data_IF_400236051570
#
_entry.id   IF_400236051570
#
_cell.length_a   1.000
_cell.length_b   1.000
_cell.length_c   1.000
_cell.angle_alpha   90.00
_cell.angle_beta   90.00
_cell.angle_gamma   90.00
#
_symmetry.space_group_name_H-M   'P 1'
#
loop_
_entity.id
_entity.type
_entity.pdbx_description
1 polymer ?
#
# COMPACT_ATOMS: atom_id res chain seq x y z
N UNK A 1 11.17 0.46 -13.30
CA UNK A 1 11.90 -0.52 -12.46
C UNK A 1 12.81 0.63 -11.71
N UNK A 2 12.54 0.89 -10.43
CA UNK A 2 13.07 1.99 -9.59
C UNK A 2 12.33 3.36 -9.65
N UNK A 3 11.16 3.32 -10.15
CA UNK A 3 10.45 4.39 -10.06
C UNK A 3 10.01 4.92 -9.06
N UNK A 4 9.56 6.32 -8.44
CA UNK A 4 9.19 6.56 -7.32
C UNK A 4 7.84 7.17 -7.38
N UNK A 5 6.15 6.72 -6.38
CA UNK A 5 5.53 6.87 -6.77
C UNK A 5 4.70 7.26 -5.36
N UNK A 6 3.53 7.77 -5.32
CA UNK A 6 3.12 8.75 -4.07
C UNK A 6 1.53 7.98 -4.26
N UNK A 7 1.49 7.40 -3.14
CA UNK A 7 -0.38 7.31 -2.91
C UNK A 7 -1.25 7.87 -1.73
N UNK A 8 -2.09 8.48 -2.89
CA UNK A 8 -2.67 9.71 -1.86
C UNK A 8 -4.38 8.97 -1.66
N UNK A 9 -4.13 8.45 -0.25
CA UNK A 9 -5.35 7.94 0.29
C UNK A 9 -5.93 9.15 1.08
N UNK A 10 -7.39 8.82 0.92
CA UNK A 10 -8.44 9.38 1.19
C UNK A 10 -9.51 8.88 2.11
N UNK A 11 -9.63 8.58 3.43
CA UNK A 11 -10.76 8.16 4.00
C UNK A 11 -12.06 8.34 4.21
N UNK A 12 -12.87 8.07 3.65
CA UNK A 12 -14.42 8.80 3.58
C UNK A 12 -14.94 7.59 4.76
N UNK A 13 -14.52 7.37 5.67
CA UNK A 13 -15.06 6.64 7.02
C UNK A 13 -14.56 7.18 8.37
N UNK A 14 -16.04 7.33 9.42
CA UNK A 14 -15.68 7.70 10.42
C UNK A 14 -14.50 7.10 11.40
N UNK A 15 -14.37 5.74 10.69
CA UNK A 15 -13.24 4.81 11.60
C UNK A 15 -11.47 5.10 10.97
N UNK A 16 -11.16 4.97 11.95
CA UNK A 16 -9.26 4.88 11.45
C UNK A 16 -9.18 3.35 10.90
N UNK A 17 -8.31 3.71 9.72
CA UNK A 17 -8.02 2.22 8.93
C UNK A 17 -6.42 2.34 8.86
N UNK A 18 -6.01 0.94 9.48
CA UNK A 18 -4.16 0.72 9.94
C UNK A 18 -3.74 0.12 8.01
N UNK A 19 -3.67 1.01 7.24
CA UNK A 19 -3.15 0.40 6.12
C UNK A 19 -1.78 0.10 5.50
N UNK A 20 -1.91 -1.23 5.52
CA UNK A 20 -0.06 -2.36 5.20
C UNK A 20 0.21 -2.45 3.75
N UNK A 21 1.20 -2.31 2.99
CA UNK A 21 1.49 -2.59 1.64
C UNK A 21 2.55 -3.81 2.23
N UNK A 22 3.07 -4.67 1.25
CA UNK A 22 3.53 -5.85 0.82
C UNK A 22 4.56 -5.98 0.54
N UNK A 23 5.87 -6.28 0.57
CA UNK A 23 6.89 -6.71 -0.11
C UNK A 23 7.79 -5.00 -0.51
N UNK A 24 6.86 -4.09 0.17
CA UNK A 24 7.77 -2.61 0.61
C UNK A 24 7.74 -2.11 1.74
N UNK A 25 8.92 -1.24 1.65
CA UNK A 25 8.42 0.14 3.13
C UNK A 25 8.07 1.27 2.42
N UNK A 26 7.37 2.24 3.06
CA UNK A 26 7.36 3.38 2.54
C UNK A 26 7.24 4.38 2.95
N UNK A 27 7.54 5.51 2.63
CA UNK A 27 7.75 6.86 3.22
C UNK A 27 6.05 8.00 3.92
N UNK A 28 5.95 8.12 5.01
CA UNK A 28 5.15 8.63 5.39
C UNK A 28 5.12 10.31 5.26
N UNK A 29 4.85 10.79 4.29
CA UNK A 29 5.03 12.09 4.22
C UNK A 29 4.34 13.00 4.58
N UNK A 30 3.00 12.72 4.96
CA UNK A 30 2.17 13.49 5.55
C UNK A 30 0.80 12.65 6.00
N UNK A 31 0.08 12.90 7.11
CA UNK A 31 -0.99 12.42 7.40
C UNK A 31 -1.94 13.64 7.68
N UNK A 32 -3.41 13.91 7.18
CA UNK A 32 -4.06 14.66 8.05
C UNK A 32 -5.12 14.74 9.62
N UNK A 33 -5.10 15.69 9.62
CA UNK A 33 -6.09 15.28 11.48
C UNK A 33 -7.46 14.49 11.05
N UNK A 34 -7.95 14.38 12.75
CA UNK A 34 -9.49 13.34 12.39
C UNK A 34 -10.01 14.65 11.81
N UNK A 35 -11.26 14.60 10.51
CA UNK A 35 -12.44 15.41 10.03
C UNK A 35 -11.71 16.39 8.79
N UNK A 36 -10.46 16.49 9.17
CA UNK A 36 -9.76 17.43 7.59
C UNK A 36 -10.28 17.34 6.33
N UNK A 37 -10.87 15.85 6.09
CA UNK A 37 -11.20 16.08 5.05
C UNK A 37 -10.16 15.34 3.69
N UNK A 38 -10.53 15.65 2.70
CA UNK A 38 -9.05 15.10 1.27
C UNK A 38 -8.01 16.21 1.28
N UNK A 39 -6.95 15.77 0.97
CA UNK A 39 -5.66 15.69 0.63
C UNK A 39 -6.13 17.28 0.07
N UNK A 40 -5.40 18.30 0.25
CA UNK A 40 -5.66 19.44 -0.65
C UNK A 40 -3.99 20.04 -0.79
N UNK A 41 -3.29 19.49 -1.32
CA UNK A 41 -1.74 19.95 -1.48
C UNK A 41 -0.94 20.52 -0.51
N UNK A 42 -1.61 20.21 1.07
CA UNK A 42 -0.60 20.39 1.98
C UNK A 42 0.80 20.33 2.32
N UNK A 43 1.92 20.96 2.72
CA UNK A 43 3.04 20.34 2.88
C UNK A 43 3.49 19.20 3.26
N UNK A 44 4.33 18.75 2.47
CA UNK A 44 4.93 17.32 2.90
C UNK A 44 6.18 17.00 3.42
N UNK A 45 6.26 15.99 4.57
CA UNK A 45 7.67 16.17 4.83
C UNK A 45 8.63 15.36 3.98
N UNK A 46 9.15 16.10 3.10
CA UNK A 46 10.21 15.18 2.37
C UNK A 46 11.56 15.27 2.44
N UNK A 47 12.07 15.98 3.97
CA UNK A 47 13.45 15.57 4.41
C UNK A 47 14.08 14.57 4.78
N UNK A 48 12.95 14.11 6.05
CA UNK A 48 13.55 13.32 6.80
C UNK A 48 12.49 11.87 7.58
N UNK A 49 11.02 12.00 5.77
CA UNK A 49 9.64 11.18 6.65
C UNK A 49 10.30 9.79 7.04
N UNK A 50 9.10 9.16 7.82
CA UNK A 50 9.13 7.81 8.83
C UNK A 50 9.52 7.01 7.83
N UNK A 51 9.52 5.93 7.63
CA UNK A 51 9.68 4.94 6.75
C UNK A 51 9.31 3.51 7.43
N UNK A 52 8.26 2.98 7.05
CA UNK A 52 7.93 1.53 7.60
C UNK A 52 6.88 0.71 6.82
N UNK A 53 6.01 -0.12 7.19
CA UNK A 53 5.04 -1.11 5.58
C UNK A 53 3.68 -0.62 6.25
N UNK A 54 3.37 -0.27 7.47
CA UNK A 54 1.92 -0.03 7.56
C UNK A 54 1.64 1.63 8.91
N UNK A 55 1.03 2.21 8.20
CA UNK A 55 0.80 3.48 7.69
C UNK A 55 -1.35 4.07 8.53
N UNK A 56 -1.82 4.35 10.01
CA UNK A 56 -2.93 4.78 9.89
C UNK A 56 -3.62 5.86 9.13
N UNK A 57 -4.25 5.71 8.63
CA UNK A 57 -5.10 6.90 7.91
C UNK A 57 -6.35 7.51 9.05
N UNK A 58 -6.18 8.66 9.24
CA UNK A 58 -7.56 9.06 10.65
C UNK A 58 -9.00 9.18 9.42
N UNK A 59 -9.52 8.79 10.75
CA UNK A 59 -11.20 9.36 10.53
C UNK A 59 -11.00 10.84 9.00
N UNK A 60 -11.95 10.53 8.33
CA UNK A 60 -12.42 11.74 7.33
C UNK A 60 -10.99 12.54 6.73
N UNK A 61 -10.58 11.68 6.84
CA UNK A 61 -8.83 12.47 6.68
C UNK A 61 -8.09 11.79 5.23
N UNK A 62 -6.70 12.24 5.29
CA UNK A 62 -5.70 11.54 4.27
C UNK A 62 -4.57 11.28 4.76
N UNK A 63 -4.00 10.59 3.97
CA UNK A 63 -2.57 9.74 4.20
C UNK A 63 -1.98 9.84 2.55
N UNK A 64 -0.41 10.47 2.83
CA UNK A 64 0.82 10.69 1.76
C UNK A 64 1.80 9.74 2.25
N UNK A 65 1.40 8.21 1.30
CA UNK A 65 2.82 7.43 1.33
C UNK A 65 3.76 7.83 -0.13
N UNK A 66 5.16 7.19 0.23
CA UNK A 66 5.30 7.16 -1.10
C UNK A 66 6.18 5.92 -1.20
N UNK A 67 6.24 5.12 -2.41
CA UNK A 67 6.66 4.09 -2.79
C UNK A 67 8.04 4.08 -4.01
N UNK A 68 9.06 3.38 -3.59
CA UNK A 68 10.02 2.80 -4.44
C UNK A 68 10.00 1.64 -5.33
N UNK A 69 9.10 2.00 -6.65
CA UNK A 69 8.95 0.09 -7.06
C UNK A 69 10.25 -0.34 -8.00
N UNK A 70 11.02 -1.23 -6.62
CA UNK A 70 12.35 -1.67 -6.68
C UNK A 70 11.89 -3.03 -6.44
N UNK A 71 10.99 -3.51 -5.91
CA UNK A 71 10.77 -4.98 -6.25
C UNK A 71 9.74 -5.78 -7.03
N UNK A 72 10.07 -6.48 -8.00
CA UNK A 72 9.66 -7.38 -8.98
C UNK A 72 8.34 -8.41 -8.13
N UNK A 73 6.95 -7.70 -8.41
CA UNK A 73 6.00 -8.93 -7.58
C UNK A 73 4.80 -8.50 -7.66
N UNK A 74 3.47 -9.39 -7.53
CA UNK A 74 2.23 -8.48 -6.99
C UNK A 74 2.22 -8.64 -5.49
N UNK A 75 2.10 -7.79 -5.12
CA UNK A 75 1.86 -6.84 -3.55
C UNK A 75 0.37 -6.04 -3.28
N UNK A 76 -0.01 -7.08 -1.98
CA UNK A 76 -1.09 -6.81 -2.11
C UNK A 76 -0.88 -4.70 -1.04
N UNK A 77 -1.77 -4.07 -1.28
CA UNK A 77 -1.80 -2.99 -0.50
C UNK A 77 -3.66 -2.64 0.28
N UNK A 78 -3.47 -3.04 1.82
CA UNK A 78 -4.86 -3.25 2.15
C UNK A 78 -4.83 -2.73 3.50
N UNK A 79 -6.01 -2.76 4.10
CA UNK A 79 -6.24 -2.14 5.73
C UNK A 79 -6.01 -3.92 6.33
N UNK A 80 -5.15 -3.39 7.58
CA UNK A 80 -4.76 -4.73 8.35
C UNK A 80 -5.75 -5.00 9.44
N UNK A 81 -6.93 -4.54 9.25
CA UNK A 81 -8.44 -4.73 10.16
C UNK A 81 -9.21 -6.08 9.33
N UNK A 82 -9.00 -6.99 9.54
CA UNK A 82 -9.13 -8.72 8.75
C UNK A 82 -10.59 -8.42 8.39
N UNK A 83 -11.70 -7.98 9.26
CA UNK A 83 -12.60 -8.12 8.68
C UNK A 83 -12.91 -6.96 7.50
N UNK A 84 -12.20 -5.62 7.63
CA UNK A 84 -12.04 -4.73 6.48
C UNK A 84 -11.30 -5.27 5.02
N UNK A 85 -10.37 -6.07 5.67
CA UNK A 85 -9.74 -7.05 4.20
C UNK A 85 -10.81 -7.85 3.60
N UNK A 86 -11.49 -8.67 4.58
CA UNK A 86 -12.83 -9.52 4.08
C UNK A 86 -13.53 -8.61 3.25
N UNK A 87 -13.90 -7.89 3.32
CA UNK A 87 -15.01 -7.08 3.00
C UNK A 87 -14.54 -6.22 1.54
N UNK A 88 -12.94 -6.45 1.40
CA UNK A 88 -13.11 -6.07 0.05
C UNK A 88 -11.62 -4.49 -0.13
N UNK A 89 -11.30 -4.59 1.29
CA UNK A 89 -10.72 -3.15 1.51
C UNK A 89 -9.21 -3.39 1.29
N UNK A 90 -8.84 -3.80 -0.17
CA UNK A 90 -7.54 -4.41 -0.52
C UNK A 90 -7.37 -3.90 -2.67
N UNK A 91 -6.66 -3.50 -2.40
CA UNK A 91 -5.61 -3.39 -4.06
C UNK A 91 -4.65 -3.79 -4.21
N UNK A 92 -4.08 -4.43 -5.42
CA UNK A 92 -3.15 -4.82 -5.66
C UNK A 92 -2.29 -4.25 -6.72
N UNK A 93 -1.11 -4.22 -6.26
CA UNK A 93 0.34 -3.46 -6.75
C UNK A 93 0.80 -4.34 -8.19
N UNK A 94 1.06 -4.17 -9.02
CA UNK A 94 1.17 -4.90 -9.55
C UNK A 94 3.32 -4.51 -10.24
N UNK A 95 4.18 -4.92 -9.91
CA UNK A 95 5.78 -4.48 -10.36
C UNK A 95 6.41 -5.15 -10.99
N UNK A 96 6.55 -4.80 -12.45
CA UNK A 96 7.44 -5.19 -13.29
C UNK A 96 7.42 -6.88 -13.56
N UNK A 97 6.19 -6.99 -14.37
CA UNK A 97 5.38 -7.96 -14.35
C UNK A 97 6.22 -9.40 -15.71
N UNK A 98 7.41 -8.37 -16.27
CA UNK A 98 8.06 -9.11 -17.10
C UNK A 98 9.49 -9.87 -16.59
N UNK A 99 9.46 -9.47 -15.19
CA UNK A 99 10.53 -9.90 -13.97
C UNK A 99 9.84 -11.01 -13.36
N UNK A 100 8.72 -10.88 -12.99
CA UNK A 100 7.83 -11.78 -12.97
C UNK A 100 7.78 -12.92 -13.82
N UNK A 101 6.97 -12.89 -14.93
CA UNK A 101 6.76 -14.15 -15.92
C UNK A 101 8.27 -14.62 -16.37
N UNK A 102 9.52 -14.13 -15.93
CA UNK A 102 10.78 -15.00 -16.03
C UNK A 102 11.35 -15.84 -14.76
N UNK A 103 10.46 -15.73 -13.66
CA UNK A 103 10.50 -16.35 -12.68
C UNK A 103 9.29 -17.98 -12.19
N UNK A 104 8.83 -17.60 -12.78
CA UNK A 104 7.40 -18.39 -12.55
C UNK A 104 7.73 -19.82 -12.91
N UNK A 105 8.83 -20.43 -13.13
CA UNK A 105 9.35 -21.57 -13.67
C UNK A 105 9.61 -22.58 -12.53
N UNK A 106 9.52 -21.91 -11.48
CA UNK A 106 10.13 -22.74 -10.19
C UNK A 106 8.51 -23.69 -9.87
N UNK A 107 9.15 -24.85 -9.67
CA UNK A 107 7.68 -26.08 -9.79
C UNK A 107 6.72 -26.01 -8.42
N UNK A 108 7.42 -25.55 -7.10
CA UNK A 108 6.98 -25.65 -5.99
C UNK A 108 5.30 -25.09 -6.14
N UNK A 109 5.29 -23.68 -6.40
CA UNK A 109 4.34 -23.42 -6.69
C UNK A 109 2.38 -23.54 -7.26
N UNK A 110 3.33 -24.42 -8.28
CA UNK A 110 2.31 -25.27 -9.26
C UNK A 110 1.79 -26.82 -8.74
N UNK A 111 2.62 -26.89 -7.28
CA UNK A 111 2.28 -27.89 -6.45
C UNK A 111 0.99 -27.94 -5.49
N UNK A 112 1.28 -26.78 -5.33
CA UNK A 112 -0.08 -26.02 -4.35
C UNK A 112 -1.01 -25.56 -5.24
N UNK A 113 -1.00 -25.71 -6.35
CA UNK A 113 -2.31 -25.17 -7.20
C UNK A 113 -2.71 -26.92 -7.44
N UNK A 114 -3.19 -27.93 -6.67
CA UNK A 114 -4.03 -28.69 -7.48
C UNK A 114 -5.65 -28.75 -7.19
N UNK A 115 -6.18 -28.27 -7.64
CA UNK A 115 -7.64 -28.66 -7.72
C UNK A 115 -8.06 -29.99 -6.96
N UNK A 116 -8.89 -29.97 -6.05
CA UNK A 116 -9.75 -31.51 -5.46
C UNK A 116 -11.10 -30.85 -6.22
#
# INVERSE_FOLDING_TARGET
MGEIVDIILYNNDPGEHPMHVHGHHFWVLGMGQPDEGPYQDQPLDLVAPVVRDTASVNANSWLVIRLQMNNPGVWAYHCHIDWHLENGLLLVIVVAPEAIRARLGSTSSLVTCPVA
#
